data_IF_858398562660
#
_entry.id   IF_858398562660
#
_cell.length_a   1.000
_cell.length_b   1.000
_cell.length_c   1.000
_cell.angle_alpha   90.00
_cell.angle_beta   90.00
_cell.angle_gamma   90.00
#
_symmetry.space_group_name_H-M   'P 1'
#
loop_
_entity.id
_entity.type
_entity.pdbx_description
1 polymer ?
#
# COMPACT_ATOMS: atom_id res chain seq x y z
N UNK A 1 -11.38 5.72 25.41
CA UNK A 1 -12.72 5.32 25.04
C UNK A 1 -12.01 3.69 24.80
N UNK A 2 -13.24 3.34 25.53
CA UNK A 2 -13.75 1.60 25.32
C UNK A 2 -13.34 0.92 24.20
N UNK A 3 -12.60 0.43 23.85
CA UNK A 3 -12.97 -0.59 22.35
C UNK A 3 -13.83 -1.02 22.37
N UNK A 4 -15.01 -0.47 21.21
CA UNK A 4 -15.87 -1.42 21.38
C UNK A 4 -15.38 -2.62 20.52
N UNK A 5 -16.63 -3.60 20.70
CA UNK A 5 -16.18 -4.34 19.75
C UNK A 5 -16.50 -4.82 18.82
N UNK A 6 -15.35 -5.14 17.66
CA UNK A 6 -15.56 -5.01 16.49
C UNK A 6 -16.79 -6.55 15.86
N UNK A 7 -17.81 -5.42 15.26
CA UNK A 7 -18.80 -6.30 14.75
C UNK A 7 -19.30 -6.45 13.83
N UNK A 8 -18.60 -6.09 12.53
CA UNK A 8 -19.07 -5.99 10.88
C UNK A 8 -18.74 -7.36 10.06
N UNK A 9 -19.73 -7.39 9.88
CA UNK A 9 -19.45 -8.64 8.42
C UNK A 9 -19.00 -8.51 7.59
N UNK A 10 -18.19 -9.42 7.48
CA UNK A 10 -17.09 -9.57 6.47
C UNK A 10 -17.63 -8.86 4.95
N UNK A 11 -17.07 -7.99 4.56
CA UNK A 11 -17.62 -7.51 3.13
C UNK A 11 -17.64 -8.74 2.05
N UNK A 12 -18.67 -8.66 0.98
CA UNK A 12 -18.57 -9.08 0.06
C UNK A 12 -16.91 -9.25 -0.60
N UNK A 13 -16.52 -10.60 -0.81
CA UNK A 13 -15.17 -11.08 -1.70
C UNK A 13 -13.92 -10.94 -0.96
N UNK A 14 -13.93 -10.02 0.22
CA UNK A 14 -12.79 -10.56 0.96
C UNK A 14 -12.85 -11.77 1.82
N UNK A 15 -11.45 -11.75 1.64
CA UNK A 15 -10.84 -13.00 1.72
C UNK A 15 -9.28 -12.69 3.01
N UNK A 16 -9.73 -13.02 3.85
CA UNK A 16 -8.03 -12.68 5.00
C UNK A 16 -7.13 -14.14 4.47
N UNK A 17 -6.05 -13.94 5.38
CA UNK A 17 -5.04 -15.30 5.49
C UNK A 17 -6.07 -16.43 6.08
N UNK A 18 -5.84 -17.24 5.21
CA UNK A 18 -6.38 -18.59 5.13
C UNK A 18 -5.43 -19.57 5.80
N UNK A 19 -5.55 -20.19 7.09
CA UNK A 19 -4.66 -20.57 8.10
C UNK A 19 -4.05 -22.04 7.34
N UNK A 20 -5.36 -22.77 6.67
CA UNK A 20 -4.88 -23.99 6.15
C UNK A 20 -4.50 -23.78 4.48
N UNK A 21 -4.33 -22.56 3.95
CA UNK A 21 -3.59 -22.71 2.77
C UNK A 21 -2.26 -22.26 2.49
N UNK A 22 -1.52 -22.78 1.94
CA UNK A 22 0.54 -22.64 1.66
C UNK A 22 0.07 -21.42 1.49
N UNK A 23 1.24 -20.34 2.59
CA UNK A 23 1.37 -19.02 1.83
C UNK A 23 3.82 -19.75 1.49
N UNK A 24 3.44 -18.58 0.68
CA UNK A 24 4.64 -18.96 -0.29
C UNK A 24 5.43 -17.51 0.05
N UNK A 25 6.55 -17.51 0.27
CA UNK A 25 7.34 -16.25 0.26
C UNK A 25 8.24 -16.16 -0.57
N UNK A 26 8.72 -15.43 -1.41
CA UNK A 26 10.14 -14.76 -1.86
C UNK A 26 10.71 -13.65 -1.89
N UNK A 27 11.56 -13.45 -1.79
CA UNK A 27 12.72 -12.43 -1.75
C UNK A 27 12.63 -11.59 -2.81
N UNK A 28 12.63 -10.21 -2.50
CA UNK A 28 13.70 -8.64 -3.33
C UNK A 28 14.37 -8.27 -2.25
N UNK A 29 14.53 -7.12 -2.46
CA UNK A 29 15.08 -6.21 -1.42
C UNK A 29 14.62 -6.46 0.28
N UNK A 30 13.09 -7.10 0.07
CA UNK A 30 12.35 -7.53 1.14
C UNK A 30 11.83 -8.92 0.94
N UNK A 31 11.20 -9.26 1.67
CA UNK A 31 10.50 -10.35 1.85
C UNK A 31 8.71 -10.26 1.35
N UNK A 32 8.43 -10.88 0.53
CA UNK A 32 7.11 -10.73 0.44
C UNK A 32 6.08 -11.85 0.44
N UNK A 33 5.14 -12.22 0.98
CA UNK A 33 4.21 -13.02 1.47
C UNK A 33 3.19 -12.95 0.58
N UNK A 34 2.96 -14.91 0.24
CA UNK A 34 1.44 -14.56 -1.49
C UNK A 34 0.96 -16.07 -0.85
N UNK A 35 -0.18 -15.70 -0.81
CA UNK A 35 -1.19 -16.65 -0.72
C UNK A 35 -2.63 -16.34 -1.62
N UNK A 36 -3.02 -17.50 -2.25
CA UNK A 36 -3.85 -17.43 -3.57
C UNK A 36 -5.08 -16.71 -3.35
N UNK A 37 -5.76 -15.81 -3.53
CA UNK A 37 -7.67 -15.15 -3.21
C UNK A 37 -7.15 -14.12 -1.92
N UNK A 38 -6.00 -13.90 -1.29
CA UNK A 38 -5.80 -13.16 -0.53
C UNK A 38 -6.46 -11.57 -0.60
N UNK A 39 -6.44 -11.28 0.20
CA UNK A 39 -6.84 -9.43 0.12
C UNK A 39 -5.43 -9.27 0.22
N UNK A 40 -4.68 -8.15 -0.02
CA UNK A 40 -3.25 -7.45 0.54
C UNK A 40 -3.46 -5.93 1.20
N UNK A 41 -2.92 -5.45 1.81
CA UNK A 41 -2.06 -4.04 2.07
C UNK A 41 -1.32 -3.92 0.75
N UNK A 42 -1.04 -2.68 0.35
CA UNK A 42 0.29 -1.95 -0.95
C UNK A 42 -0.03 -0.82 -0.75
N UNK A 43 1.41 -0.57 -0.47
CA UNK A 43 2.21 0.81 -0.31
C UNK A 43 2.84 1.10 -1.43
N UNK A 44 2.82 2.07 -2.16
CA UNK A 44 3.90 2.18 -3.49
C UNK A 44 4.55 3.77 -3.25
N UNK A 45 5.77 4.27 -3.20
CA UNK A 45 6.06 5.53 -3.57
C UNK A 45 6.73 6.08 -4.51
N UNK A 46 6.95 7.20 -5.08
CA UNK A 46 7.72 7.82 -5.70
C UNK A 46 9.14 7.55 -5.64
N UNK A 47 9.84 7.75 -6.70
CA UNK A 47 11.32 7.17 -6.60
C UNK A 47 12.01 8.16 -5.90
N UNK A 48 11.33 9.69 -5.58
CA UNK A 48 12.17 10.92 -5.05
C UNK A 48 11.82 11.23 -3.84
N UNK A 49 10.22 10.40 -3.41
CA UNK A 49 9.83 10.74 -1.95
C UNK A 49 10.75 10.10 -0.65
N UNK A 50 11.76 9.79 -0.84
CA UNK A 50 13.22 9.86 -0.20
C UNK A 50 14.48 10.52 -0.46
N UNK A 51 14.67 11.71 0.37
CA UNK A 51 15.98 11.78 0.18
C UNK A 51 17.27 11.35 0.36
N UNK A 52 18.31 11.30 -0.08
CA UNK A 52 19.42 10.49 -0.04
C UNK A 52 19.84 10.12 1.62
N UNK A 53 19.82 11.60 2.47
CA UNK A 53 20.33 11.36 3.61
C UNK A 53 19.22 10.31 4.12
N UNK A 54 18.02 10.56 3.85
CA UNK A 54 17.00 9.73 4.25
C UNK A 54 17.09 7.70 3.84
N UNK A 55 17.70 8.01 2.70
CA UNK A 55 18.19 6.87 2.13
C UNK A 55 19.52 5.98 3.17
N UNK A 56 19.75 6.41 3.29
CA UNK A 56 21.27 6.29 3.89
C UNK A 56 20.70 6.03 5.26
N UNK A 57 20.21 6.55 5.97
CA UNK A 57 19.51 6.12 7.02
C UNK A 57 18.70 5.11 7.31
N UNK A 58 18.04 4.53 6.32
CA UNK A 58 17.33 3.82 6.09
C UNK A 58 18.33 2.20 5.86
N UNK A 59 19.20 2.33 5.10
CA UNK A 59 20.48 1.78 4.47
C UNK A 59 21.40 1.18 5.72
N UNK A 60 21.43 2.32 6.72
CA UNK A 60 22.52 1.93 7.58
C UNK A 60 21.67 1.15 9.59
N UNK A 61 20.01 1.84 9.16
CA UNK A 61 19.25 0.65 9.92
C UNK A 61 19.32 -0.29 9.93
N UNK A 62 19.13 -0.78 8.17
CA UNK A 62 18.97 -2.13 7.72
C UNK A 62 20.08 -2.89 8.19
N UNK A 63 21.46 -2.51 7.57
CA UNK A 63 23.26 -3.32 8.22
C UNK A 63 23.37 -3.23 9.66
N UNK A 64 22.33 -2.49 10.49
CA UNK A 64 22.29 -3.18 12.35
C UNK A 64 21.42 -3.87 12.47
N UNK A 65 20.03 -3.79 11.99
CA UNK A 65 19.69 -4.49 12.20
C UNK A 65 19.70 -6.28 11.36
N UNK A 66 20.27 -6.57 10.54
CA UNK A 66 21.17 -7.38 9.68
C UNK A 66 21.70 -8.34 10.38
N UNK A 67 23.13 -7.50 11.30
CA UNK A 67 24.00 -7.79 12.41
C UNK A 67 23.59 -8.46 13.33
N UNK A 68 22.40 -7.87 13.91
CA UNK A 68 21.65 -8.10 15.25
C UNK A 68 20.70 -9.68 15.00
N UNK A 69 20.83 -9.64 13.46
CA UNK A 69 19.67 -10.68 13.68
C UNK A 69 20.41 -11.70 12.31
N UNK A 70 21.38 -12.55 12.24
CA UNK A 70 22.31 -12.99 11.60
C UNK A 70 20.92 -14.07 10.82
N UNK A 71 21.48 -14.66 9.69
CA UNK A 71 20.49 -15.79 9.07
C UNK A 71 21.35 -17.58 9.67
N UNK A 72 20.04 -18.20 9.47
CA UNK A 72 18.75 -17.90 9.41
C UNK A 72 17.98 -17.41 10.00
N UNK A 73 17.11 -16.34 9.59
CA UNK A 73 15.82 -15.83 10.41
C UNK A 73 14.78 -16.64 10.24
N UNK A 74 14.31 -16.55 11.46
CA UNK A 74 12.83 -16.76 11.46
C UNK A 74 11.79 -15.73 10.81
N UNK A 75 10.41 -16.56 10.39
CA UNK A 75 9.50 -15.62 10.13
C UNK A 75 9.11 -14.69 10.78
N UNK A 76 9.05 -14.47 12.01
CA UNK A 76 8.66 -13.30 13.00
C UNK A 76 9.73 -12.39 13.05
N UNK A 77 10.90 -13.18 12.99
CA UNK A 77 12.05 -11.75 12.63
C UNK A 77 11.77 -11.02 11.15
N UNK A 78 11.50 -11.87 10.29
CA UNK A 78 11.04 -11.05 8.86
C UNK A 78 9.99 -10.13 8.85
N UNK A 79 9.00 -10.27 9.40
CA UNK A 79 7.94 -9.58 9.43
C UNK A 79 8.02 -8.48 10.45
N UNK A 80 8.75 -8.75 11.46
CA UNK A 80 9.23 -7.49 12.61
C UNK A 80 10.37 -6.26 12.11
N UNK A 81 10.72 -6.74 10.53
CA UNK A 81 11.83 -5.83 10.35
C UNK A 81 11.15 -5.24 8.51
N UNK A 82 9.93 -6.43 7.96
CA UNK A 82 9.40 -5.73 7.17
C UNK A 82 8.45 -4.70 7.93
N UNK A 83 8.08 -4.65 8.80
CA UNK A 83 7.08 -3.56 9.97
C UNK A 83 8.25 -2.48 10.27
N UNK A 84 8.88 -2.55 10.86
CA UNK A 84 9.58 -1.37 11.01
C UNK A 84 10.30 -0.52 9.89
N UNK A 85 10.84 -1.50 9.12
CA UNK A 85 11.04 -0.89 7.56
C UNK A 85 9.82 0.22 6.93
N UNK A 86 9.04 -0.33 7.08
CA UNK A 86 7.99 0.30 6.52
C UNK A 86 7.65 1.74 7.56
N UNK A 87 7.61 1.67 8.80
CA UNK A 87 7.01 2.81 9.94
C UNK A 87 8.14 3.49 9.74
N UNK A 88 9.51 3.73 9.38
CA UNK A 88 10.69 4.35 9.14
C UNK A 88 10.30 4.89 7.91
N UNK A 89 9.70 4.42 6.74
CA UNK A 89 9.71 4.75 5.24
C UNK A 89 8.40 5.81 5.34
N UNK A 90 7.39 5.80 6.08
CA UNK A 90 5.99 5.55 6.27
C UNK A 90 6.40 7.46 6.84
N UNK A 91 6.99 7.31 7.71
CA UNK A 91 7.39 9.26 8.06
C UNK A 91 8.12 9.90 7.44
N UNK A 92 9.22 8.96 6.94
CA UNK A 92 9.45 10.27 6.07
C UNK A 92 8.69 10.84 4.45
N UNK A 93 7.92 10.33 4.44
CA UNK A 93 6.76 10.35 3.00
C UNK A 93 5.93 11.03 3.58
N UNK A 94 5.20 10.77 4.76
CA UNK A 94 4.90 12.18 5.45
C UNK A 94 5.10 13.64 5.45
N UNK A 95 6.60 13.71 5.78
CA UNK A 95 7.46 15.09 5.27
C UNK A 95 7.18 15.39 4.22
N UNK A 96 6.72 15.00 3.03
CA UNK A 96 6.11 15.20 1.43
C UNK A 96 7.64 15.33 0.74
N UNK A 97 8.34 14.60 1.13
CA UNK A 97 9.64 15.01 0.29
C UNK A 97 9.80 14.60 -1.73
N UNK A 98 10.40 15.01 -2.60
CA UNK A 98 9.95 15.15 -4.09
C UNK A 98 9.29 16.06 -4.23
N UNK A 99 9.04 15.59 -6.00
CA UNK A 99 8.79 16.39 -6.46
C UNK A 99 6.86 16.15 -6.38
N UNK A 100 6.41 15.52 -5.68
CA UNK A 100 4.91 15.41 -5.20
C UNK A 100 3.41 15.19 -5.83
N UNK A 101 4.12 15.29 -7.40
CA UNK A 101 3.45 15.01 -8.84
C UNK A 101 2.19 15.10 -8.76
N UNK A 102 1.48 13.83 -7.56
CA UNK A 102 0.07 13.49 -6.87
C UNK A 102 -0.40 14.10 -6.47
N UNK A 103 0.30 15.48 -5.89
CA UNK A 103 -0.64 17.20 -6.00
C UNK A 103 -1.11 17.95 -6.90
N UNK A 104 -0.89 17.45 -7.98
CA UNK A 104 -2.14 17.71 -8.72
C UNK A 104 -3.10 16.64 -8.85
N UNK A 105 -4.32 17.01 -9.01
CA UNK A 105 -5.38 16.41 -9.24
C UNK A 105 -5.65 15.61 -10.20
N UNK A 106 -5.20 16.23 -11.69
CA UNK A 106 -5.27 15.53 -12.86
C UNK A 106 -4.31 14.03 -13.33
N UNK A 107 -3.02 14.64 -12.44
CA UNK A 107 -2.05 13.42 -12.16
C UNK A 107 -2.82 12.49 -11.40
N UNK A 108 -3.22 13.13 -10.38
CA UNK A 108 -3.71 11.97 -8.84
C UNK A 108 -4.89 11.12 -9.97
N UNK A 109 -5.59 11.87 -10.35
CA UNK A 109 -6.86 11.33 -11.34
C UNK A 109 -6.57 10.00 -12.22
N UNK A 110 -4.93 10.14 -12.97
CA UNK A 110 -4.42 8.83 -13.59
C UNK A 110 -4.39 7.69 -12.68
N UNK A 111 -4.20 7.95 -11.39
CA UNK A 111 -3.68 6.97 -10.85
C UNK A 111 -5.05 6.23 -10.03
N UNK A 112 -6.03 7.06 -9.22
CA UNK A 112 -7.14 6.61 -9.37
C UNK A 112 -8.15 5.94 -10.40
N UNK A 113 -7.97 6.08 -11.72
CA UNK A 113 -8.27 5.91 -13.21
C UNK A 113 -7.61 4.54 -13.28
N UNK A 114 -6.37 4.19 -12.96
CA UNK A 114 -5.48 2.73 -13.37
C UNK A 114 -6.31 1.60 -11.85
N UNK A 115 -6.21 2.43 -10.79
CA UNK A 115 -6.89 1.46 -9.76
C UNK A 115 -8.68 1.24 -9.87
N UNK A 116 -9.11 1.71 -10.71
CA UNK A 116 -10.52 1.14 -10.92
C UNK A 116 -10.68 0.58 -12.25
N UNK A 117 -9.87 -0.01 -13.27
CA UNK A 117 -10.06 0.05 -14.65
C UNK A 117 -10.20 -1.31 -15.11
N UNK A 118 -9.23 -2.31 -14.18
CA UNK A 118 -9.91 -3.50 -13.87
C UNK A 118 -10.73 -4.30 -12.52
N UNK A 119 -11.32 -3.31 -11.66
CA UNK A 119 -12.05 -3.56 -10.76
C UNK A 119 -13.19 -4.71 -11.15
N UNK A 120 -12.95 -5.62 -10.70
CA UNK A 120 -14.22 -6.84 -10.44
C UNK A 120 -13.82 -7.67 -12.08
N UNK A 121 -12.92 -7.68 -12.90
CA UNK A 121 -12.39 -8.57 -13.82
C UNK A 121 -11.13 -8.89 -13.28
N UNK A 122 -9.81 -8.07 -13.00
CA UNK A 122 -8.66 -8.88 -12.74
C UNK A 122 -8.53 -8.45 -10.98
N UNK A 123 -9.07 -7.62 -9.96
CA UNK A 123 -8.86 -7.80 -9.29
C UNK A 123 -10.16 -6.80 -8.29
N UNK A 124 -10.57 -7.22 -7.26
CA UNK A 124 -11.17 -6.57 -6.10
C UNK A 124 -10.20 -5.03 -5.75
N UNK A 125 -10.34 -3.94 -5.88
CA UNK A 125 -9.90 -2.57 -4.61
C UNK A 125 -10.78 -2.24 -4.02
N UNK A 126 -10.56 -2.56 -2.63
CA UNK A 126 -11.90 -1.64 -1.30
C UNK A 126 -11.05 -0.85 -1.36
N UNK A 127 -10.49 -0.15 -0.71
CA UNK A 127 -10.16 0.93 -0.57
C UNK A 127 -8.85 1.35 -0.78
N UNK A 128 -8.47 3.03 -1.54
CA UNK A 128 -6.87 3.63 -1.19
C UNK A 128 -7.20 4.41 -1.33
N UNK A 129 -6.43 5.68 -0.93
CA UNK A 129 -5.69 7.10 -0.74
C UNK A 129 -4.33 7.27 -1.87
N UNK A 130 -4.72 8.41 -2.69
CA UNK A 130 -3.52 8.34 -3.38
C UNK A 130 -2.55 9.60 -2.30
N UNK A 131 -1.93 9.74 -2.03
CA UNK A 131 -1.10 10.76 -1.53
C UNK A 131 0.04 11.71 -2.49
N UNK A 132 0.11 13.03 -2.05
CA UNK A 132 1.47 13.47 -2.78
C UNK A 132 2.72 12.70 -3.88
N UNK A 133 3.20 12.35 -2.59
CA UNK A 133 4.30 11.38 -3.18
C UNK A 133 4.18 9.37 -3.16
N UNK A 134 3.15 9.36 -2.67
CA UNK A 134 2.69 7.86 -2.71
C UNK A 134 1.54 7.13 -2.63
N UNK A 135 0.92 6.03 -2.33
CA UNK A 135 -0.37 5.86 -2.34
C UNK A 135 -0.54 4.28 -1.66
N UNK A 136 -1.66 4.32 -1.07
CA UNK A 136 -2.06 3.25 -0.48
C UNK A 136 -3.15 2.52 -0.52
N UNK A 137 -3.39 1.30 -0.95
CA UNK A 137 -4.14 0.01 -1.73
C UNK A 137 -4.47 -1.08 -0.93
N UNK A 138 -5.97 -1.30 -0.42
CA UNK A 138 -6.31 -2.40 -0.38
C UNK A 138 -7.08 -3.09 -1.44
N UNK A 139 -6.30 -4.54 -1.76
CA UNK A 139 -6.43 -4.74 -3.26
C UNK A 139 -6.77 -6.62 -3.02
N UNK A 140 -7.43 -7.13 -3.77
CA UNK A 140 -7.65 -8.42 -3.84
C UNK A 140 -7.39 -9.09 -5.29
N UNK A 141 -6.27 -9.83 -5.58
CA UNK A 141 -6.11 -10.45 -7.14
C UNK A 141 -7.64 -11.62 -7.17
N UNK A 142 -7.89 -11.59 -8.31
CA UNK A 142 -9.19 -12.50 -8.49
C UNK A 142 -8.58 -13.13 -9.87
N UNK A 143 -9.26 -14.48 -10.26
CA UNK A 143 -8.73 -15.88 -10.62
C UNK A 143 -7.48 -16.39 -10.42
N UNK A 144 -6.55 -16.09 -11.55
CA UNK A 144 -5.40 -16.26 -12.16
C UNK A 144 -4.31 -15.54 -11.68
N UNK A 145 -4.71 -14.12 -11.64
CA UNK A 145 -3.74 -12.76 -11.74
C UNK A 145 -3.17 -12.53 -10.28
N UNK A 146 -1.81 -12.64 -10.35
CA UNK A 146 -0.69 -12.57 -9.31
C UNK A 146 -1.02 -10.98 -9.17
N UNK A 147 -0.74 -10.63 -7.70
CA UNK A 147 -0.20 -9.70 -7.43
C UNK A 147 0.76 -8.42 -7.99
N UNK A 148 1.94 -9.21 -7.99
CA UNK A 148 2.90 -8.29 -8.64
C UNK A 148 2.27 -7.96 -10.28
N UNK A 149 1.19 -8.79 -10.98
CA UNK A 149 1.03 -8.32 -12.35
C UNK A 149 0.39 -7.31 -12.60
N UNK A 150 -0.87 -7.12 -11.08
CA UNK A 150 -1.22 -6.13 -11.16
C UNK A 150 -0.43 -4.73 -11.36
N UNK A 151 0.08 -4.77 -9.81
CA UNK A 151 1.25 -3.87 -9.58
C UNK A 151 1.90 -3.06 -10.30
N UNK A 152 2.42 -4.35 -11.32
CA UNK A 152 3.74 -4.03 -12.55
C UNK A 152 2.82 -2.79 -13.57
N UNK A 153 1.42 -3.63 -14.02
CA UNK A 153 0.45 -2.69 -14.83
C UNK A 153 0.13 -1.50 -14.26
N UNK A 154 -0.27 -1.70 -13.14
CA UNK A 154 -0.20 0.14 -12.27
C UNK A 154 0.72 0.81 -12.57
N UNK A 155 1.84 0.35 -12.47
CA UNK A 155 2.94 1.26 -12.28
C UNK A 155 3.58 1.90 -13.89
N UNK A 156 3.48 0.51 -14.32
CA UNK A 156 4.10 0.26 -15.77
C UNK A 156 3.03 1.98 -16.33
N UNK A 157 1.41 1.81 -16.65
CA UNK A 157 0.59 2.69 -17.15
C UNK A 157 0.70 4.10 -16.73
N UNK A 158 0.70 4.38 -15.24
CA UNK A 158 0.47 5.53 -14.22
C UNK A 158 1.99 5.92 -14.94
N UNK A 159 2.96 5.38 -14.80
CA UNK A 159 4.58 5.89 -14.98
C UNK A 159 4.56 6.41 -16.50
N UNK A 160 4.26 5.85 -17.66
CA UNK A 160 4.14 6.40 -18.71
C UNK A 160 3.31 7.34 -18.83
N UNK A 161 2.03 7.53 -18.34
CA UNK A 161 0.96 8.32 -18.52
C UNK A 161 1.36 9.91 -17.56
N UNK A 162 2.15 9.92 -16.76
CA UNK A 162 2.04 10.70 -15.36
C UNK A 162 3.61 11.65 -16.46
N UNK A 163 4.48 10.80 -16.66
CA UNK A 163 6.04 11.29 -17.74
C UNK A 163 5.28 12.10 -18.71
N UNK A 164 4.19 11.65 -19.57
CA UNK A 164 3.94 11.76 -20.69
C UNK A 164 3.27 12.99 -20.64
N UNK A 165 2.14 13.31 -19.72
CA UNK A 165 1.79 14.46 -19.15
C UNK A 165 2.37 15.56 -18.80
N UNK A 166 3.61 15.66 -18.14
CA UNK A 166 4.41 16.81 -17.39
C UNK A 166 5.65 16.57 -18.59
N UNK A 167 5.89 16.19 -19.53
CA UNK A 167 7.28 16.36 -20.41
C UNK A 167 8.31 15.70 -19.77
N UNK A 168 8.36 14.71 -18.93
CA UNK A 168 9.20 13.66 -18.47
C UNK A 168 9.41 11.81 -18.79
N UNK A 169 10.76 12.11 -18.69
CA UNK A 169 11.32 10.70 -18.66
C UNK A 169 11.92 10.06 -17.58
N UNK A 170 11.89 8.89 -17.59
CA UNK A 170 12.81 8.21 -16.42
C UNK A 170 12.06 7.30 -15.54
N UNK A 171 12.21 7.26 -14.29
CA UNK A 171 11.64 6.14 -13.68
C UNK A 171 10.34 7.39 -12.26
N UNK A 172 9.58 6.89 -12.00
CA UNK A 172 8.63 7.26 -11.48
C UNK A 172 8.79 6.71 -10.07
N UNK A 173 8.67 5.61 -10.47
CA UNK A 173 8.58 4.76 -8.74
C UNK A 173 9.54 4.11 -8.46
N UNK A 174 9.61 4.11 -7.38
CA UNK A 174 10.51 3.66 -6.29
C UNK A 174 10.50 1.92 -6.74
N UNK A 175 11.53 1.05 -6.96
CA UNK A 175 11.08 -0.12 -7.46
C UNK A 175 10.27 -1.37 -6.67
N UNK A 176 10.82 -1.03 -5.15
CA UNK A 176 9.86 -2.07 -4.24
C UNK A 176 9.07 -1.12 -3.73
N UNK A 177 7.84 -2.30 -3.53
CA UNK A 177 6.76 -2.06 -2.60
C UNK A 177 6.84 -2.53 -1.56
N UNK A 178 6.02 -2.05 -0.40
CA UNK A 178 5.48 -2.77 0.82
C UNK A 178 4.47 -3.14 0.30
N UNK A 179 4.00 -4.66 0.96
CA UNK A 179 2.96 -5.16 0.76
C UNK A 179 2.54 -6.34 2.36
N UNK A 180 1.41 -6.51 2.50
CA UNK A 180 0.93 -7.99 3.50
C UNK A 180 -0.17 -8.31 3.43
N UNK A 181 -0.13 -9.48 3.21
CA UNK A 181 -1.56 -9.97 3.53
C UNK A 181 -2.45 -9.51 4.83
N UNK A 182 -3.77 -9.37 4.37
CA UNK A 182 -4.81 -8.74 5.68
C UNK A 182 -5.48 -10.68 6.14
N UNK A 183 -5.36 -10.09 7.26
CA UNK A 183 -5.94 -11.48 8.30
C UNK A 183 -7.25 -11.73 8.24
N UNK A 184 -7.86 -11.19 8.91
CA UNK A 184 -8.77 -10.97 8.88
C UNK A 184 -9.65 -9.85 9.28
N UNK A 185 -10.90 -9.76 9.26
CA UNK A 185 -12.07 -8.55 8.82
C UNK A 185 -11.65 -7.40 9.93
N UNK A 186 -11.57 -7.74 11.37
CA UNK A 186 -10.59 -6.69 12.39
C UNK A 186 -9.39 -6.08 11.38
N UNK A 187 -8.31 -6.86 10.89
CA UNK A 187 -7.19 -6.31 10.11
C UNK A 187 -7.78 -5.57 8.87
N UNK A 188 -8.74 -5.90 8.53
CA UNK A 188 -9.11 -5.18 7.56
C UNK A 188 -9.77 -3.62 7.53
N UNK A 189 -10.56 -3.92 8.76
CA UNK A 189 -10.99 -2.49 8.98
C UNK A 189 -9.94 -1.47 9.88
N UNK A 190 -9.06 -2.21 10.46
CA UNK A 190 -7.97 -1.14 10.80
C UNK A 190 -6.93 -0.66 9.70
N UNK A 191 -6.61 -1.53 8.38
CA UNK A 191 -6.09 -1.03 7.11
C UNK A 191 -7.02 -0.02 6.81
N UNK A 192 -8.01 -0.26 6.36
CA UNK A 192 -9.34 0.38 5.98
C UNK A 192 -8.83 2.46 6.65
N UNK A 193 -9.26 2.22 7.86
CA UNK A 193 -9.40 3.25 9.02
C UNK A 193 -7.19 3.84 8.77
N UNK A 194 -6.29 3.00 8.82
CA UNK A 194 -4.90 3.79 8.36
C UNK A 194 -5.09 4.14 6.97
N UNK A 195 -5.81 3.85 5.54
CA UNK A 195 -5.60 4.11 4.38
C UNK A 195 -6.02 5.69 4.57
N UNK A 196 -7.69 5.65 5.24
CA UNK A 196 -8.33 7.11 5.09
C UNK A 196 -7.90 7.85 5.78
N UNK A 197 -7.25 7.87 7.24
CA UNK A 197 -6.82 8.59 8.22
C UNK A 197 -5.14 9.16 7.79
N UNK A 198 -4.54 8.52 6.77
CA UNK A 198 -3.38 9.03 6.48
C UNK A 198 -3.04 10.48 5.92
N UNK A 199 -4.22 11.25 4.78
CA UNK A 199 -3.88 12.22 4.77
C UNK A 199 -4.08 13.64 5.95
N UNK A 200 -4.65 13.03 6.93
CA UNK A 200 -4.70 14.03 8.14
C UNK A 200 -3.69 13.86 8.60
N UNK A 201 -3.18 12.74 9.28
CA UNK A 201 -1.95 12.22 9.90
C UNK A 201 -0.34 13.38 9.32
N UNK A 202 -0.83 13.45 7.84
CA UNK A 202 0.42 14.20 7.14
C UNK A 202 0.18 15.86 6.92
N UNK A 203 -0.57 15.96 7.64
CA UNK A 203 -1.26 17.38 8.16
C UNK A 203 -1.66 18.00 6.63
N UNK A 204 -2.13 17.17 5.32
CA UNK A 204 -2.14 18.12 4.24
C UNK A 204 -4.43 18.03 3.99
N UNK A 205 -4.12 19.06 2.82
CA UNK A 205 -5.73 19.90 3.02
C UNK A 205 -6.59 18.75 1.40
N UNK A 206 -7.22 18.92 2.09
CA UNK A 206 -8.25 18.08 0.53
C UNK A 206 -8.40 17.99 -0.82
N UNK A 207 -7.50 19.26 -0.81
CA UNK A 207 -7.06 19.48 -2.29
C UNK A 207 -6.06 18.41 -2.98
N UNK A 208 -5.29 17.75 -1.86
CA UNK A 208 -4.47 17.70 -2.25
C UNK A 208 -4.07 16.04 -2.51
N UNK A 209 -4.95 15.32 -2.14
CA UNK A 209 -5.35 13.75 -2.28
C UNK A 209 -5.98 13.48 -2.50
N UNK A 210 -6.10 12.34 -2.99
CA UNK A 210 -8.05 11.59 -3.56
C UNK A 210 -7.67 9.75 -2.54
N UNK A 211 -9.53 9.91 -1.80
CA UNK A 211 -9.82 8.69 -1.15
C UNK A 211 -10.45 7.87 -1.98
N UNK A 212 -10.79 6.60 -1.64
CA UNK A 212 -11.97 6.13 -2.43
C UNK A 212 -12.19 4.66 -1.65
N UNK A 213 -13.65 4.32 -1.98
CA UNK A 213 -13.86 3.47 -0.74
C UNK A 213 -14.99 2.57 -1.59
N UNK A 214 -15.04 1.17 -2.24
CA UNK A 214 -15.40 0.17 -2.74
C UNK A 214 -17.29 0.70 -1.91
N UNK A 215 -18.22 0.82 -3.35
CA UNK A 215 -19.35 1.51 -2.63
C UNK A 215 -20.18 0.37 -2.14
N UNK A 216 -20.26 -1.04 -2.37
CA UNK A 216 -20.93 -1.88 -2.06
C UNK A 216 -20.51 -2.11 -0.64
N UNK A 217 -19.53 -2.03 -0.10
CA UNK A 217 -18.88 -2.19 1.44
C UNK A 217 -19.45 -1.04 2.32
N UNK A 218 -19.61 0.24 1.74
CA UNK A 218 -19.94 0.65 2.30
C UNK A 218 -21.41 1.28 2.58
N UNK A 219 -22.19 0.66 1.99
CA UNK A 219 -23.79 0.26 2.03
C UNK A 219 -23.55 -0.82 3.20
N UNK A 220 -22.53 -1.33 3.81
CA UNK A 220 -22.76 -2.38 4.85
C UNK A 220 -21.62 -2.34 6.30
N UNK A 221 -21.25 -0.74 5.99
CA UNK A 221 -20.67 0.01 7.36
C UNK A 221 -19.37 0.16 6.87
N UNK A 222 -18.65 -0.66 5.74
CA UNK A 222 -17.02 -0.23 5.84
C UNK A 222 -16.84 1.24 5.40
N UNK A 223 -16.49 1.88 6.28
CA UNK A 223 -15.92 3.00 5.71
C UNK A 223 -15.09 3.48 6.53
N UNK A 224 -14.12 5.21 5.78
CA UNK A 224 -13.14 5.94 6.39
C UNK A 224 -14.37 6.07 7.98
N UNK A 225 -13.54 6.42 9.28
CA UNK A 225 -14.36 7.23 10.27
C UNK A 225 -13.03 8.40 10.26
N UNK A 226 -13.59 9.64 10.17
CA UNK A 226 -12.62 10.49 9.89
C UNK A 226 -12.27 10.80 11.34
N UNK A 227 -11.40 10.87 12.41
CA UNK A 227 -10.92 11.06 13.09
C UNK A 227 -10.55 12.12 13.63
#
# INVERSE_FOLDING_TARGET
>A
MANEPFNLTAPPGFRGLDPYKPVTMYRRHMPHWRQDGATYFVTFRLADALPQDKLQELKRWRLKWEQQHPEPRSEKQWEEFVRQSFLLSERCMDEGFGECVFSDPSLAKIMTDAFLHFQDDRYTTSSFTVMPNHYHVAVKPLGTWALEKILDSWKGFVGHSVNKAIGRSGVLWQDESYDRIIRDEEHLFRVIQYIGNNPGKAGLTEENWVRWMHPEWQKLGWGFRDS
#
